data_IF_515530468145
#
_entry.id   IF_515530468145
#
_cell.length_a   1.000
_cell.length_b   1.000
_cell.length_c   1.000
_cell.angle_alpha   90.00
_cell.angle_beta   90.00
_cell.angle_gamma   90.00
#
_symmetry.space_group_name_H-M   'P 1'
#
loop_
_entity.id
_entity.type
_entity.pdbx_description
1 polymer ?
#
# COMPACT_ATOMS: atom_id res chain seq x y z
N UNK A 1 13.53 -4.41 -9.60
CA UNK A 1 14.00 -3.80 -8.53
C UNK A 1 14.72 -4.70 -7.37
N UNK A 2 14.17 -6.02 -6.62
CA UNK A 2 14.47 -6.58 -5.61
C UNK A 2 14.95 -8.14 -6.14
N UNK A 3 15.67 -7.97 -7.46
CA UNK A 3 15.73 -9.23 -7.74
C UNK A 3 17.10 -9.86 -6.94
N UNK A 4 18.38 -8.83 -7.23
CA UNK A 4 19.53 -9.60 -6.47
C UNK A 4 19.41 -9.61 -4.91
N UNK A 5 18.50 -8.92 -4.06
CA UNK A 5 18.26 -9.13 -3.14
C UNK A 5 17.63 -10.69 -2.74
N UNK A 6 16.59 -11.08 -3.60
CA UNK A 6 15.93 -12.08 -3.16
C UNK A 6 16.86 -13.10 -3.60
N UNK A 7 18.19 -13.59 -4.79
CA UNK A 7 19.19 -14.18 -4.99
C UNK A 7 20.09 -14.69 -4.08
N UNK A 8 19.98 -13.49 -3.35
CA UNK A 8 21.34 -13.50 -2.32
C UNK A 8 20.41 -14.17 -0.66
N UNK A 9 19.70 -13.97 -0.83
CA UNK A 9 18.86 -14.36 0.65
C UNK A 9 18.94 -15.77 0.62
N UNK A 10 19.25 -16.56 1.54
CA UNK A 10 19.04 -17.88 1.77
C UNK A 10 18.06 -18.25 2.93
N UNK A 11 17.11 -19.29 2.53
CA UNK A 11 16.27 -20.16 3.24
C UNK A 11 16.63 -20.40 4.52
N UNK A 12 15.78 -20.35 5.49
CA UNK A 12 16.48 -20.43 7.33
C UNK A 12 15.76 -21.91 7.89
N UNK A 13 15.35 -22.57 6.83
CA UNK A 13 14.73 -23.71 7.42
C UNK A 13 13.71 -24.59 5.76
N UNK A 14 13.49 -25.64 5.99
CA UNK A 14 12.76 -26.66 4.42
C UNK A 14 11.30 -25.86 4.55
N UNK A 15 11.19 -25.93 3.43
CA UNK A 15 9.48 -25.78 3.06
C UNK A 15 9.19 -27.00 1.92
N UNK A 16 8.27 -27.49 2.69
CA UNK A 16 7.13 -28.99 2.20
C UNK A 16 5.89 -28.08 1.89
N UNK A 17 5.65 -27.99 0.74
CA UNK A 17 3.86 -27.26 0.12
C UNK A 17 3.17 -28.78 -0.14
N UNK A 18 3.34 -29.53 -0.62
CA UNK A 18 3.40 -31.37 -0.89
C UNK A 18 4.16 -32.30 -1.04
N UNK A 19 3.52 -33.53 -1.40
CA UNK A 19 4.50 -34.42 -0.97
C UNK A 19 5.57 -34.59 -2.32
N UNK A 20 5.60 -34.12 -3.28
CA UNK A 20 6.59 -33.47 -4.24
C UNK A 20 7.38 -32.41 -4.53
N UNK A 21 6.94 -31.13 -3.65
CA UNK A 21 7.54 -30.06 -3.21
C UNK A 21 8.21 -29.39 -2.87
N UNK A 22 9.38 -29.80 -2.32
CA UNK A 22 10.12 -29.52 -1.28
C UNK A 22 10.97 -28.12 -1.71
N UNK A 23 11.43 -27.21 -0.97
CA UNK A 23 12.68 -26.26 -0.92
C UNK A 23 13.28 -25.93 0.29
N UNK A 24 14.85 -26.65 -0.05
CA UNK A 24 15.77 -27.11 1.10
C UNK A 24 16.20 -25.67 1.50
N UNK A 25 16.67 -25.87 3.08
CA UNK A 25 17.16 -24.84 3.87
C UNK A 25 18.47 -23.74 2.65
N UNK A 26 19.21 -23.24 2.74
CA UNK A 26 19.99 -22.78 1.93
C UNK A 26 19.86 -22.45 0.42
N UNK A 27 18.52 -23.00 0.05
CA UNK A 27 18.07 -22.35 -0.95
C UNK A 27 18.02 -20.91 -1.08
N UNK A 28 17.56 -20.37 -2.28
CA UNK A 28 17.52 -18.71 -2.77
C UNK A 28 15.94 -18.49 -2.27
N UNK A 29 15.99 -17.55 -2.00
CA UNK A 29 14.47 -16.97 -1.47
C UNK A 29 13.81 -16.81 -3.24
N UNK A 30 14.19 -16.42 -4.49
CA UNK A 30 13.89 -16.88 -5.56
C UNK A 30 13.53 -18.09 -5.71
N UNK A 31 13.88 -19.19 -5.35
CA UNK A 31 13.48 -20.23 -5.72
C UNK A 31 11.74 -20.55 -5.25
N UNK A 32 11.63 -20.43 -4.19
CA UNK A 32 10.17 -20.17 -3.42
C UNK A 32 9.43 -19.23 -4.03
N UNK A 33 9.50 -17.91 -4.81
CA UNK A 33 9.18 -17.32 -5.36
C UNK A 33 8.85 -17.62 -6.99
N UNK A 34 9.50 -18.22 -7.71
CA UNK A 34 9.53 -19.17 -8.64
C UNK A 34 8.33 -20.02 -8.67
N UNK A 35 8.31 -21.23 -7.52
CA UNK A 35 7.36 -21.50 -7.06
C UNK A 35 6.28 -21.33 -7.00
N UNK A 36 6.04 -20.35 -6.22
CA UNK A 36 4.78 -19.39 -5.57
C UNK A 36 4.05 -19.05 -6.89
N UNK A 37 4.91 -18.91 -8.37
CA UNK A 37 4.65 -17.70 -9.95
C UNK A 37 4.20 -19.30 -10.67
N UNK A 38 4.93 -20.01 -10.68
CA UNK A 38 4.69 -21.41 -11.07
C UNK A 38 3.26 -22.15 -10.90
N UNK A 39 2.61 -22.18 -9.67
CA UNK A 39 1.84 -22.61 -9.12
C UNK A 39 1.20 -21.79 -7.78
N UNK A 40 -0.08 -21.09 -9.24
CA UNK A 40 -1.05 -20.58 -7.94
C UNK A 40 -1.31 -20.85 -6.99
N UNK A 41 -2.01 -22.12 -6.65
CA UNK A 41 -2.90 -22.83 -5.73
C UNK A 41 -1.89 -22.59 -3.97
N UNK A 42 -0.64 -22.83 -4.67
CA UNK A 42 0.37 -22.51 -3.20
C UNK A 42 0.66 -21.06 -2.95
N UNK A 43 0.54 -20.28 -4.07
CA UNK A 43 0.90 -18.68 -3.87
C UNK A 43 0.68 -17.89 -2.53
N UNK A 44 -0.35 -18.16 -2.01
CA UNK A 44 -0.65 -17.32 -0.89
C UNK A 44 0.15 -17.79 0.65
N UNK A 45 0.71 -19.40 0.61
CA UNK A 45 1.58 -19.84 1.71
C UNK A 45 2.78 -19.29 0.92
N UNK A 46 2.93 -19.18 -0.04
CA UNK A 46 4.27 -19.09 -0.52
C UNK A 46 4.50 -17.42 -0.17
N UNK A 47 3.56 -16.29 -0.25
CA UNK A 47 3.61 -14.90 -0.03
C UNK A 47 4.03 -14.47 1.72
N UNK A 48 3.43 -15.39 2.11
CA UNK A 48 3.32 -15.61 4.07
C UNK A 48 4.80 -16.03 4.18
N UNK A 49 5.18 -17.53 3.43
CA UNK A 49 6.99 -17.26 3.73
C UNK A 49 7.80 -16.41 3.29
N UNK A 50 7.67 -15.51 2.58
CA UNK A 50 8.34 -14.82 2.19
C UNK A 50 8.46 -13.73 2.85
N UNK A 51 7.59 -13.28 3.51
CA UNK A 51 7.58 -11.93 4.97
C UNK A 51 8.39 -12.67 5.90
N UNK A 52 7.75 -14.23 6.33
CA UNK A 52 8.37 -14.71 7.74
C UNK A 52 10.00 -14.98 7.68
N UNK A 53 10.37 -15.29 5.99
CA UNK A 53 12.12 -15.87 5.87
C UNK A 53 12.58 -14.52 6.03
N UNK A 54 11.98 -13.22 5.82
CA UNK A 54 12.75 -11.30 5.59
C UNK A 54 12.80 -11.17 6.65
N UNK A 55 11.67 -11.51 7.64
CA UNK A 55 11.72 -11.47 9.18
C UNK A 55 12.49 -12.08 10.21
N UNK A 56 12.84 -13.20 9.68
CA UNK A 56 13.69 -13.97 10.44
C UNK A 56 15.02 -14.17 10.44
N UNK A 57 15.45 -13.38 8.98
CA UNK A 57 16.76 -13.60 8.80
C UNK A 57 16.80 -12.55 8.99
N UNK A 58 16.48 -11.59 8.62
CA UNK A 58 16.43 -9.84 9.57
C UNK A 58 17.85 -8.97 9.18
N UNK A 59 18.25 -9.28 7.85
CA UNK A 59 19.51 -9.29 7.31
C UNK A 59 19.49 -7.91 6.51
N UNK A 60 18.42 -7.10 6.05
CA UNK A 60 17.91 -6.12 5.11
C UNK A 60 17.36 -5.16 5.72
N UNK A 61 17.19 -4.18 5.55
CA UNK A 61 16.76 -3.24 5.73
C UNK A 61 15.10 -2.90 4.80
N UNK A 62 14.13 -3.11 5.59
CA UNK A 62 12.94 -3.22 4.52
C UNK A 62 11.97 -2.25 4.99
N UNK A 63 11.73 -1.63 3.51
CA UNK A 63 10.08 -0.66 3.77
C UNK A 63 9.12 -1.75 3.02
N UNK A 64 7.96 -2.00 4.14
CA UNK A 64 6.81 -2.16 3.61
C UNK A 64 6.00 -1.12 3.44
N UNK A 65 5.57 -0.95 2.40
CA UNK A 65 4.66 0.22 1.87
C UNK A 65 3.81 -0.73 1.43
N UNK A 66 2.64 -0.18 2.13
CA UNK A 66 0.82 -0.39 1.79
C UNK A 66 0.07 0.56 1.55
N UNK A 67 -0.31 0.21 0.25
CA UNK A 67 -1.46 1.49 0.10
C UNK A 67 -2.86 1.06 0.46
N UNK A 68 -4.15 1.76 1.12
CA UNK A 68 -5.27 1.26 1.40
C UNK A 68 -5.03 0.41 2.79
N UNK A 69 -3.86 0.97 3.57
CA UNK A 69 -3.96 -0.19 5.04
C UNK A 69 -5.43 -0.90 5.69
N UNK A 70 -5.93 0.57 6.19
CA UNK A 70 -7.44 0.48 6.03
C UNK A 70 -8.18 -0.87 5.42
N UNK A 71 -7.91 -1.25 4.46
CA UNK A 71 -9.08 -2.30 4.30
C UNK A 71 -8.18 -3.65 4.50
N UNK A 72 -7.29 -3.78 4.83
CA UNK A 72 -6.99 -5.02 5.58
C UNK A 72 -7.92 -5.53 7.33
N UNK A 73 -8.72 -4.24 7.14
CA UNK A 73 -10.15 -4.36 8.54
C UNK A 73 -11.34 -3.85 8.43
N UNK A 74 -11.47 -3.36 7.10
CA UNK A 74 -12.65 -3.19 6.59
C UNK A 74 -13.53 -4.16 6.11
N UNK A 75 -14.57 -3.88 6.36
CA UNK A 75 -15.75 -5.28 5.52
C UNK A 75 -15.46 -5.83 4.36
N UNK A 76 -15.25 -7.18 4.24
CA UNK A 76 -15.42 -7.47 2.25
C UNK A 76 -16.12 -7.21 1.18
N UNK A 77 -16.23 -7.84 0.19
CA UNK A 77 -17.41 -7.51 -0.31
C UNK A 77 -17.88 -9.13 -0.66
N UNK A 78 -17.40 -10.08 -0.24
CA UNK A 78 -17.32 -11.14 -0.41
C UNK A 78 -18.35 -11.45 1.00
N UNK A 79 -19.68 -12.27 0.49
CA UNK A 79 -20.91 -12.74 1.96
C UNK A 79 -20.38 -13.67 2.85
N UNK A 80 -20.18 -13.30 4.34
CA UNK A 80 -20.03 -13.81 5.32
C UNK A 80 -18.57 -13.91 5.62
N UNK A 81 -17.80 -13.18 4.41
CA UNK A 81 -16.04 -13.42 4.39
C UNK A 81 -15.65 -12.33 5.52
N UNK A 82 -14.94 -12.48 6.31
CA UNK A 82 -14.34 -10.79 7.13
C UNK A 82 -12.96 -11.33 7.00
N UNK A 83 -12.35 -10.14 6.95
CA UNK A 83 -11.20 -9.67 5.75
C UNK A 83 -9.97 -10.52 7.11
N UNK A 84 -9.92 -11.33 8.03
CA UNK A 84 -9.43 -11.96 8.85
C UNK A 84 -9.18 -13.94 8.41
N UNK A 85 -10.29 -13.75 7.64
CA UNK A 85 -10.54 -14.73 6.78
C UNK A 85 -9.39 -15.50 5.42
N UNK A 86 -9.12 -14.34 4.80
CA UNK A 86 -8.59 -13.53 3.60
C UNK A 86 -6.78 -14.17 3.87
N UNK A 87 -6.23 -14.74 3.41
CA UNK A 87 -5.10 -15.85 3.75
C UNK A 87 -4.08 -14.04 3.54
N UNK A 88 -4.26 -13.26 2.37
CA UNK A 88 -3.06 -12.02 2.48
C UNK A 88 -3.05 -11.24 3.26
N UNK A 89 -4.36 -10.77 3.73
CA UNK A 89 -4.70 -9.58 4.55
C UNK A 89 -4.55 -10.64 6.18
N UNK A 90 -4.74 -11.99 6.25
CA UNK A 90 -4.36 -12.43 7.58
C UNK A 90 -2.55 -12.11 7.85
N UNK A 91 -2.11 -12.09 6.58
CA UNK A 91 -0.46 -12.19 6.14
C UNK A 91 -0.26 -10.63 6.70
N UNK A 92 -0.54 -10.05 5.60
CA UNK A 92 -0.44 -8.15 6.35
C UNK A 92 -0.48 -7.64 7.42
N UNK A 93 -2.07 -7.99 8.22
CA UNK A 93 -1.96 -7.42 9.72
C UNK A 93 -1.12 -8.26 10.57
N UNK A 94 -0.33 -9.88 10.51
CA UNK A 94 0.75 -9.77 11.39
C UNK A 94 1.89 -9.09 10.93
N UNK A 95 2.24 -8.97 9.84
CA UNK A 95 3.69 -7.75 9.57
C UNK A 95 3.69 -6.53 9.62
N UNK A 96 2.07 -6.15 9.46
CA UNK A 96 2.23 -4.35 9.80
C UNK A 96 1.85 -4.34 11.27
N UNK A 97 2.24 -5.25 12.48
CA UNK A 97 2.74 -5.10 13.52
C UNK A 97 4.49 -4.42 13.81
N UNK A 98 4.52 -3.57 15.20
CA UNK A 98 5.77 -3.06 15.24
C UNK A 98 6.75 -4.59 15.29
N UNK A 99 8.07 -4.00 14.81
CA UNK A 99 9.22 -4.63 15.10
C UNK A 99 9.04 -6.06 14.30
N UNK A 100 8.20 -5.98 13.33
CA UNK A 100 8.68 -7.06 12.30
C UNK A 100 9.75 -7.52 11.69
N UNK A 101 10.27 -6.15 11.25
CA UNK A 101 11.17 -6.26 10.50
C UNK A 101 12.19 -5.08 11.04
N UNK A 102 13.78 -5.26 10.50
CA UNK A 102 14.67 -4.32 10.59
C UNK A 102 13.78 -3.57 9.35
N UNK A 103 13.63 -2.10 9.75
CA UNK A 103 13.20 -0.73 8.32
C UNK A 103 11.68 -0.09 9.29
N UNK A 104 11.36 0.20 8.44
CA UNK A 104 9.73 1.08 8.07
C UNK A 104 8.42 0.62 7.17
N UNK A 105 7.23 0.61 8.21
CA UNK A 105 6.04 0.29 7.34
C UNK A 105 5.87 1.53 7.54
N UNK A 106 5.20 2.07 6.33
CA UNK A 106 4.24 3.26 5.64
C UNK A 106 3.20 2.77 4.81
N UNK A 107 1.96 3.35 5.25
CA UNK A 107 0.59 2.81 5.18
C UNK A 107 -0.19 4.03 4.49
N UNK A 108 -0.84 4.14 3.73
CA UNK A 108 -2.25 4.82 3.33
C UNK A 108 -3.24 4.75 3.58
N UNK A 109 -3.98 5.77 4.21
CA UNK A 109 -5.59 5.29 4.21
C UNK A 109 -6.33 6.02 2.97
N UNK A 110 -7.73 5.22 3.37
CA UNK A 110 -8.63 5.64 1.73
C UNK A 110 -9.57 5.29 1.92
N UNK A 111 -10.52 6.50 1.93
CA UNK A 111 -11.75 6.89 1.79
C UNK A 111 -12.58 5.79 0.86
N UNK A 112 -11.92 4.89 0.01
CA UNK A 112 -12.66 4.22 -0.89
C UNK A 112 -13.24 3.16 -0.59
N UNK A 113 -12.68 2.79 0.44
CA UNK A 113 -13.02 1.51 1.22
C UNK A 113 -14.04 1.52 1.87
N UNK A 114 -14.43 2.92 2.80
CA UNK A 114 -15.33 3.12 3.47
C UNK A 114 -16.78 2.90 2.94
N UNK A 115 -17.24 2.98 1.32
CA UNK A 115 -18.29 2.84 0.46
C UNK A 115 -18.91 1.37 1.88
N UNK A 116 -18.47 0.47 1.90
CA UNK A 116 -19.08 -0.89 2.89
C UNK A 116 -19.35 -0.81 4.02
N UNK A 117 -18.53 0.61 4.80
CA UNK A 117 -18.79 0.93 6.15
C UNK A 117 -20.14 1.52 6.55
N UNK A 118 -20.85 0.65 7.94
CA UNK A 118 -21.64 0.90 8.25
C UNK A 118 -21.72 2.68 9.31
N UNK A 119 -20.89 3.29 9.64
CA UNK A 119 -20.45 3.90 9.97
C UNK A 119 -19.10 4.70 9.31
N UNK A 120 -19.29 5.89 8.83
CA UNK A 120 -18.15 6.78 8.26
C UNK A 120 -17.69 8.07 9.31
N UNK A 121 -16.04 7.81 9.55
CA UNK A 121 -15.46 8.82 10.42
C UNK A 121 -14.79 9.83 9.12
N UNK A 122 -14.37 11.18 9.21
CA UNK A 122 -13.93 12.08 8.85
C UNK A 122 -12.80 11.88 8.62
N UNK A 123 -11.83 11.77 10.91
CA UNK A 123 -10.63 11.06 10.89
C UNK A 123 -10.28 10.21 10.32
N UNK A 124 -8.98 9.75 9.97
CA UNK A 124 -8.46 8.85 9.75
C UNK A 124 -8.78 7.27 10.52
N UNK A 125 -8.66 7.74 12.23
CA UNK A 125 -9.29 6.10 13.26
C UNK A 125 -10.49 6.22 12.56
N UNK A 126 -11.34 7.11 12.44
CA UNK A 126 -12.55 6.55 11.48
C UNK A 126 -12.67 6.06 10.35
N UNK A 127 -12.29 5.64 9.34
CA UNK A 127 -11.64 5.11 8.34
C UNK A 127 -11.24 3.75 8.25
N UNK A 128 -11.67 3.34 9.59
CA UNK A 128 -11.50 1.74 9.61
C UNK A 128 -12.23 0.87 10.34
N UNK A 129 -12.80 -0.42 10.32
CA UNK A 129 -13.58 -1.02 11.13
C UNK A 129 -13.12 -1.95 12.46
N UNK A 130 -13.88 -1.74 13.52
CA UNK A 130 -13.68 -2.47 14.85
C UNK A 130 -12.38 -2.00 15.61
N UNK A 131 -12.10 -2.40 16.86
CA UNK A 131 -10.99 -2.03 17.79
C UNK A 131 -10.19 -1.99 17.03
N UNK A 132 -9.73 -3.69 17.09
CA UNK A 132 -8.41 -4.29 16.36
C UNK A 132 -7.92 -3.18 15.17
N UNK A 133 -8.50 -2.27 14.26
CA UNK A 133 -8.36 -1.79 13.04
C UNK A 133 -7.95 -0.49 13.77
N UNK A 134 -8.72 0.39 14.77
CA UNK A 134 -8.16 1.33 15.76
C UNK A 134 -7.11 1.71 15.94
N UNK A 135 -6.54 -0.12 16.92
CA UNK A 135 -5.53 0.17 17.64
C UNK A 135 -4.25 0.18 16.77
N UNK A 136 -4.17 -0.45 15.57
CA UNK A 136 -3.39 -0.95 14.33
C UNK A 136 -2.99 1.07 14.29
N UNK A 137 -4.30 1.98 13.25
CA UNK A 137 -3.58 2.81 13.07
C UNK A 137 -3.13 3.94 14.33
N UNK A 138 -3.75 3.32 15.81
CA UNK A 138 -3.21 4.25 16.54
C UNK A 138 -1.45 3.93 16.93
N UNK A 139 -1.29 2.74 16.19
CA UNK A 139 0.43 2.78 16.35
C UNK A 139 1.16 3.30 15.59
N UNK A 140 0.70 4.00 14.58
CA UNK A 140 1.55 4.46 13.50
C UNK A 140 1.40 5.81 13.71
N UNK A 141 2.22 7.02 13.28
CA UNK A 141 2.75 8.23 13.48
C UNK A 141 1.69 8.91 11.82
N UNK A 142 0.73 9.45 12.76
CA UNK A 142 -0.26 9.67 11.28
C UNK A 142 0.48 11.16 10.39
N UNK A 143 0.65 10.86 9.77
CA UNK A 143 1.19 11.94 8.45
C UNK A 143 0.01 12.78 7.61
N UNK A 144 -0.30 13.68 7.76
CA UNK A 144 -1.40 14.45 7.06
C UNK A 144 -1.08 14.91 5.65
N UNK A 145 -1.25 14.20 4.79
CA UNK A 145 -1.18 14.56 3.36
C UNK A 145 -1.95 16.38 3.33
N UNK A 146 -1.82 17.57 2.87
CA UNK A 146 -2.53 18.81 2.98
C UNK A 146 -2.56 18.95 1.53
N UNK A 147 -3.15 19.60 0.68
CA UNK A 147 -3.52 20.44 -0.81
C UNK A 147 -2.08 21.38 -0.62
N UNK A 148 -2.22 21.41 -2.08
CA UNK A 148 -0.82 22.31 -2.51
C UNK A 148 -0.44 23.50 -1.69
N UNK A 149 0.22 23.66 -1.31
CA UNK A 149 0.58 25.24 -1.15
C UNK A 149 0.37 25.72 -2.50
N UNK A 150 0.68 27.80 -1.84
CA UNK A 150 0.53 28.20 -3.24
C UNK A 150 1.63 28.34 -4.54
N UNK A 151 2.66 28.15 -3.34
CA UNK A 151 4.30 27.75 -4.30
C UNK A 151 3.90 26.47 -5.12
N UNK A 152 3.59 25.24 -4.14
CA UNK A 152 3.59 24.01 -5.08
C UNK A 152 2.34 23.88 -6.30
N UNK A 153 1.13 24.59 -5.94
CA UNK A 153 0.15 25.17 -7.01
C UNK A 153 1.01 25.52 -8.54
N UNK A 154 1.71 26.97 -8.41
CA UNK A 154 2.55 27.44 -9.69
C UNK A 154 3.35 26.68 -10.27
N UNK A 155 4.24 26.18 -9.31
CA UNK A 155 5.17 24.85 -9.87
C UNK A 155 4.26 23.82 -10.45
N UNK A 156 3.43 23.17 -10.19
CA UNK A 156 2.43 22.40 -10.85
C UNK A 156 2.45 22.82 -12.03
N UNK A 157 1.09 24.21 -11.98
CA UNK A 157 0.49 24.57 -13.21
C UNK A 157 1.55 24.92 -14.37
N UNK A 158 2.94 25.90 -13.59
CA UNK A 158 4.02 25.52 -15.01
C UNK A 158 4.62 24.63 -15.76
N UNK A 159 4.92 24.01 -14.96
CA UNK A 159 5.17 22.39 -15.60
C UNK A 159 3.94 21.75 -16.42
N UNK A 160 2.97 21.63 -16.09
CA UNK A 160 1.84 21.65 -16.95
C UNK A 160 2.02 22.34 -18.14
N UNK A 161 1.59 23.72 -18.23
CA UNK A 161 2.02 24.65 -19.39
C UNK A 161 3.73 24.17 -20.36
N UNK A 162 4.37 23.93 -19.35
CA UNK A 162 5.84 23.84 -20.14
C UNK A 162 5.48 22.33 -21.04
N UNK A 163 5.27 21.10 -20.00
CA UNK A 163 5.02 20.03 -20.96
C UNK A 163 3.57 20.23 -22.52
N UNK A 164 3.03 21.97 -22.41
CA UNK A 164 1.86 21.07 -23.49
C UNK A 164 0.98 20.31 -23.14
N UNK A 165 0.26 20.15 -21.56
CA UNK A 165 -0.48 19.58 -21.16
C UNK A 165 -2.07 20.12 -21.28
N UNK A 166 -2.44 21.31 -21.27
CA UNK A 166 -3.44 22.19 -21.34
C UNK A 166 -3.39 22.55 -22.93
N UNK A 167 -4.48 23.07 -23.76
CA UNK A 167 -3.87 22.98 -25.30
C UNK A 167 -4.49 24.86 -24.85
N UNK A 168 -4.82 25.47 -23.88
CA UNK A 168 -5.14 26.82 -23.49
C UNK A 168 -3.63 27.25 -22.83
N UNK A 169 -3.20 28.07 -22.92
CA UNK A 169 -2.01 29.40 -22.18
C UNK A 169 -3.51 29.68 -21.47
N UNK A 170 -2.97 29.26 -19.85
CA UNK A 170 -3.45 29.99 -18.60
C UNK A 170 -3.00 31.51 -18.53
N UNK A 171 -4.36 31.97 -18.50
CA UNK A 171 -4.50 33.50 -17.41
C UNK A 171 -4.42 33.62 -16.40
N UNK A 172 -3.69 34.84 -15.38
CA UNK A 172 -4.27 35.17 -14.05
C UNK A 172 -4.86 34.98 -13.09
N UNK A 173 -6.07 34.81 -13.81
CA UNK A 173 -7.67 34.70 -13.55
C UNK A 173 -7.90 33.16 -13.58
N UNK A 174 -7.92 32.75 -14.70
CA UNK A 174 -7.85 31.04 -14.61
C UNK A 174 -7.14 30.27 -13.81
N UNK A 175 -5.89 30.60 -13.67
CA UNK A 175 -5.09 30.16 -12.29
C UNK A 175 -5.93 29.70 -11.12
N UNK A 176 -6.40 31.48 -10.84
CA UNK A 176 -7.13 31.69 -9.87
C UNK A 176 -8.47 30.78 -9.61
N UNK A 177 -9.23 30.59 -10.52
CA UNK A 177 -10.46 29.95 -10.83
C UNK A 177 -10.00 28.09 -10.64
N UNK A 178 -9.09 27.99 -11.29
CA UNK A 178 -8.36 26.46 -10.92
C UNK A 178 -8.24 26.13 -9.72
N UNK A 179 -7.43 27.50 -8.95
CA UNK A 179 -7.21 26.64 -7.47
C UNK A 179 -8.52 26.86 -6.44
N UNK A 180 -9.59 27.55 -7.00
CA UNK A 180 -10.55 27.64 -6.29
C UNK A 180 -11.74 26.74 -6.08
N UNK A 181 -11.32 26.29 -7.68
CA UNK A 181 -12.42 24.90 -8.02
C UNK A 181 -12.20 23.34 -7.39
N UNK A 182 -10.78 23.55 -7.33
CA UNK A 182 -9.51 22.46 -7.22
C UNK A 182 -9.56 22.21 -5.75
N UNK A 183 -9.96 23.91 -4.78
CA UNK A 183 -9.40 23.49 -3.35
C UNK A 183 -7.92 23.75 -3.39
N UNK A 184 -7.10 23.44 -3.95
CA UNK A 184 -5.33 22.98 -3.93
C UNK A 184 -5.55 21.98 -4.31
N UNK A 185 -6.32 20.72 -4.18
CA UNK A 185 -6.50 19.11 -4.36
C UNK A 185 -6.10 18.46 -5.64
N UNK A 186 -4.46 18.12 -5.64
CA UNK A 186 -3.84 18.12 -6.91
C UNK A 186 -4.59 16.92 -7.78
N UNK A 187 -5.38 15.98 -7.40
CA UNK A 187 -6.19 15.18 -7.96
C UNK A 187 -7.43 15.33 -8.67
N UNK A 188 -8.28 16.69 -7.99
CA UNK A 188 -9.05 17.56 -8.42
C UNK A 188 -8.51 18.79 -9.79
N UNK A 189 -7.40 18.62 -9.50
CA UNK A 189 -7.08 19.59 -10.33
C UNK A 189 -6.58 19.44 -12.03
N UNK A 190 -5.99 18.12 -11.54
CA UNK A 190 -5.70 17.35 -12.67
C UNK A 190 -6.70 16.84 -13.66
N UNK A 191 -8.02 16.25 -12.64
CA UNK A 191 -9.39 16.64 -13.60
C UNK A 191 -9.70 17.09 -14.38
N UNK A 192 -9.52 18.53 -13.76
CA UNK A 192 -10.49 20.16 -14.57
C UNK A 192 -9.43 20.10 -15.62
N UNK A 193 -7.86 20.19 -15.34
CA UNK A 193 -7.10 20.54 -15.99
C UNK A 193 -7.25 19.90 -17.50
N UNK A 194 -7.49 18.39 -17.17
CA UNK A 194 -7.54 17.76 -18.39
C UNK A 194 -8.80 18.27 -19.61
N UNK A 195 -9.81 18.82 -19.10
CA UNK A 195 -10.13 19.45 -20.10
C UNK A 195 -10.59 21.10 -20.45
N UNK A 196 -8.76 21.30 -20.62
CA UNK A 196 -8.53 22.93 -21.07
C UNK A 196 -7.78 22.52 -21.94
#
# INVERSE_FOLDING_TARGET
MNHQHMSELKLSQDYIWNNKETVKTGESLLDIIKLGIAKPKVSHNVFHTIFNEISVLNKQSVLLAVDDINGCYCPTSFKQVQPEHLCIVKTLREFLQPNKFKGVVVGSVSRRLMKNMRTKGTRYTGMVSGRKGRYLLESFDPVKVMPFSAGEFNTYINNLNKEKWMNKELNKLMEDELWTLSGGVPGELEKICRYI
#
